data_IF_825959254561
#
_entry.id   IF_825959254561
#
_cell.length_a   1.000
_cell.length_b   1.000
_cell.length_c   1.000
_cell.angle_alpha   90.00
_cell.angle_beta   90.00
_cell.angle_gamma   90.00
#
_symmetry.space_group_name_H-M   'P 1'
#
loop_
_entity.id
_entity.type
_entity.pdbx_description
1 polymer ?
#
# COMPACT_ATOMS: atom_id res chain seq x y z
N UNK A 1 -55.60 42.72 -29.79
CA UNK A 1 -56.58 42.01 -28.44
C UNK A 1 -56.51 40.38 -29.30
N UNK A 2 -55.96 39.81 -29.15
CA UNK A 2 -54.82 39.40 -28.17
C UNK A 2 -53.73 38.51 -28.84
N UNK A 3 -52.82 38.92 -28.68
CA UNK A 3 -51.69 38.02 -27.16
C UNK A 3 -51.97 36.24 -26.79
N UNK A 4 -51.34 35.51 -27.09
CA UNK A 4 -49.24 35.72 -27.02
C UNK A 4 -49.25 33.51 -27.36
N UNK A 5 -47.84 33.69 -28.09
CA UNK A 5 -47.61 32.23 -28.35
C UNK A 5 -47.38 31.15 -27.29
N UNK A 6 -47.78 30.04 -27.32
CA UNK A 6 -47.03 28.80 -26.70
C UNK A 6 -45.86 29.34 -26.55
N UNK A 7 -45.14 28.69 -25.52
CA UNK A 7 -43.72 27.90 -24.95
C UNK A 7 -44.05 27.44 -23.60
N UNK A 8 -43.63 25.81 -23.66
CA UNK A 8 -43.29 24.49 -22.40
C UNK A 8 -41.86 24.36 -22.21
N UNK A 9 -41.70 24.97 -21.39
CA UNK A 9 -40.62 23.86 -20.37
C UNK A 9 -39.13 23.31 -20.90
N UNK A 10 -38.20 24.31 -20.95
CA UNK A 10 -37.27 23.75 -20.95
C UNK A 10 -36.79 22.53 -19.89
N UNK A 11 -36.82 21.64 -20.57
CA UNK A 11 -35.62 20.31 -19.71
C UNK A 11 -34.67 20.70 -19.35
N UNK A 12 -34.27 20.75 -18.32
CA UNK A 12 -33.49 21.20 -17.42
C UNK A 12 -32.69 19.61 -17.25
N UNK A 13 -31.95 19.00 -18.10
CA UNK A 13 -31.50 17.37 -17.40
C UNK A 13 -30.27 17.27 -16.80
N UNK A 14 -30.40 17.08 -15.48
CA UNK A 14 -29.51 16.88 -14.27
C UNK A 14 -28.57 16.28 -14.49
N UNK A 15 -27.00 16.37 -14.78
CA UNK A 15 -26.87 14.69 -14.60
C UNK A 15 -26.19 14.45 -13.31
N UNK A 16 -26.60 13.05 -13.24
CA UNK A 16 -26.40 12.54 -11.87
C UNK A 16 -24.95 11.89 -11.42
N UNK A 17 -24.30 13.29 -10.87
CA UNK A 17 -22.42 12.64 -10.32
C UNK A 17 -22.69 11.11 -9.40
N UNK A 18 -22.54 10.29 -10.21
CA UNK A 18 -22.14 8.80 -9.86
C UNK A 18 -21.19 8.69 -8.84
N UNK A 19 -20.73 9.29 -7.91
CA UNK A 19 -20.04 9.60 -6.92
C UNK A 19 -19.17 8.02 -6.75
N UNK A 20 -18.49 7.33 -7.46
CA UNK A 20 -17.96 5.65 -7.52
C UNK A 20 -17.01 5.82 -6.66
N UNK A 21 -16.89 5.80 -5.04
CA UNK A 21 -16.52 5.58 -4.04
C UNK A 21 -15.34 4.60 -4.21
N UNK A 22 -13.74 4.72 -4.46
CA UNK A 22 -13.04 3.11 -4.43
C UNK A 22 -13.51 2.71 -2.81
N UNK A 23 -13.70 1.35 -3.09
CA UNK A 23 -13.85 0.09 -1.99
C UNK A 23 -12.55 -0.14 -1.66
N UNK A 24 -11.98 0.58 -0.71
CA UNK A 24 -10.78 -0.31 -0.17
C UNK A 24 -10.78 -1.10 0.04
N UNK A 25 -9.96 -2.16 -0.13
CA UNK A 25 -10.08 -3.62 0.60
C UNK A 25 -9.89 -3.42 2.02
N UNK A 26 -10.85 -3.79 2.88
CA UNK A 26 -10.74 -4.01 4.17
C UNK A 26 -10.26 -5.92 4.43
N UNK A 27 -8.88 -6.05 4.30
CA UNK A 27 -8.09 -7.20 4.54
C UNK A 27 -8.80 -7.18 6.11
N UNK A 28 -9.73 -6.85 7.10
CA UNK A 28 -9.92 -6.91 8.25
C UNK A 28 -9.68 -9.02 8.60
N UNK A 29 -8.88 -9.37 9.25
CA UNK A 29 -8.89 -10.13 9.81
C UNK A 29 -9.74 -10.52 10.66
N UNK A 30 -10.78 -11.52 10.70
CA UNK A 30 -11.95 -11.46 10.98
C UNK A 30 -12.16 -12.17 12.67
N UNK A 31 -12.63 -10.98 13.61
CA UNK A 31 -12.75 -11.29 15.15
C UNK A 31 -14.46 -11.00 15.22
N UNK A 32 -15.37 -12.44 15.04
CA UNK A 32 -16.59 -12.19 15.35
C UNK A 32 -16.73 -11.95 16.63
N UNK A 33 -17.69 -10.98 17.26
CA UNK A 33 -18.35 -11.14 17.71
C UNK A 33 -19.32 -9.47 17.80
N UNK A 34 -20.01 -9.64 16.89
CA UNK A 34 -22.08 -8.95 17.71
C UNK A 34 -21.71 -7.35 18.34
N UNK A 35 -22.81 -6.98 17.89
CA UNK A 35 -23.40 -5.68 18.35
C UNK A 35 -22.54 -4.09 17.93
N UNK A 36 -23.69 -4.38 17.06
CA UNK A 36 -24.25 -2.43 16.84
C UNK A 36 -24.21 -1.24 18.41
N UNK A 37 -23.48 -0.34 17.77
CA UNK A 37 -23.78 0.39 18.59
C UNK A 37 -22.17 1.38 18.83
N UNK A 38 -22.18 2.83 18.30
CA UNK A 38 -20.53 3.56 18.46
C UNK A 38 -19.94 3.77 17.37
N UNK A 39 -20.54 4.58 16.61
CA UNK A 39 -19.86 5.16 15.08
C UNK A 39 -18.98 6.66 15.27
N UNK A 40 -18.83 6.90 16.60
CA UNK A 40 -18.40 7.81 17.44
C UNK A 40 -17.43 7.51 18.02
N UNK A 41 -17.43 6.39 19.38
CA UNK A 41 -16.09 5.86 20.06
C UNK A 41 -15.28 5.11 19.29
N UNK A 42 -15.25 4.45 18.06
CA UNK A 42 -14.74 3.75 17.47
C UNK A 42 -14.03 4.64 16.74
N UNK A 43 -14.36 5.88 16.30
CA UNK A 43 -13.55 6.93 15.33
C UNK A 43 -12.43 7.85 16.27
N UNK A 44 -13.00 8.11 17.64
CA UNK A 44 -12.03 8.22 18.56
C UNK A 44 -10.78 7.22 18.92
N UNK A 45 -11.23 6.12 19.35
CA UNK A 45 -10.23 5.19 19.36
C UNK A 45 -9.29 4.91 18.56
N UNK A 46 -9.75 4.66 17.03
CA UNK A 46 -8.83 4.59 16.20
C UNK A 46 -7.95 5.62 15.63
N UNK A 47 -8.21 6.35 16.34
CA UNK A 47 -7.56 8.08 15.81
C UNK A 47 -6.31 7.96 17.22
N UNK A 48 -6.81 7.39 18.08
CA UNK A 48 -5.91 7.41 19.59
C UNK A 48 -4.91 5.86 19.14
N UNK A 49 -5.32 5.02 18.25
CA UNK A 49 -3.71 4.31 18.26
C UNK A 49 -3.20 4.91 17.24
N UNK A 50 -3.33 4.97 16.39
CA UNK A 50 -2.80 5.69 15.15
C UNK A 50 -2.08 6.92 15.33
N UNK A 51 -2.29 7.52 16.62
CA UNK A 51 -1.18 8.93 17.15
C UNK A 51 -0.59 8.03 17.88
N UNK A 52 -0.67 6.94 18.99
CA UNK A 52 0.27 5.84 19.65
C UNK A 52 1.43 5.58 18.62
N UNK A 53 0.95 5.51 17.69
CA UNK A 53 1.70 3.66 16.34
C UNK A 53 2.69 4.99 15.99
N UNK A 54 2.72 6.22 15.26
CA UNK A 54 3.29 7.47 15.21
C UNK A 54 3.88 7.80 16.13
N UNK A 55 3.67 8.60 17.33
CA UNK A 55 4.70 8.60 18.50
C UNK A 55 5.36 7.24 18.76
N UNK A 56 5.56 6.29 18.73
CA UNK A 56 6.50 5.26 19.04
C UNK A 56 7.27 4.85 17.32
N UNK A 57 6.58 5.46 16.26
CA UNK A 57 7.32 4.99 14.82
C UNK A 57 8.26 6.45 15.01
N UNK A 58 8.66 7.65 15.47
CA UNK A 58 9.27 8.77 16.01
C UNK A 58 10.20 8.23 16.69
N UNK A 59 10.42 7.58 17.96
CA UNK A 59 11.17 6.85 18.53
C UNK A 59 12.57 5.75 17.90
N UNK A 60 11.80 4.90 17.07
CA UNK A 60 12.43 3.88 16.48
C UNK A 60 13.57 4.14 15.89
N UNK A 61 15.00 3.32 15.17
CA UNK A 61 16.07 3.36 15.38
C UNK A 61 16.39 3.10 13.92
N UNK A 62 15.67 2.10 13.53
CA UNK A 62 16.00 1.10 11.99
C UNK A 62 15.17 2.09 10.89
N UNK A 63 15.45 2.05 9.83
CA UNK A 63 14.89 2.44 8.49
C UNK A 63 13.81 1.50 8.24
N UNK A 64 12.91 1.78 7.36
CA UNK A 64 11.97 0.63 6.91
C UNK A 64 13.04 -0.03 5.54
N UNK A 65 13.96 1.07 5.30
CA UNK A 65 15.07 0.53 3.90
C UNK A 65 15.66 -0.80 4.37
N UNK A 66 16.64 -0.51 6.16
CA UNK A 66 16.89 -1.58 6.10
C UNK A 66 16.54 -3.09 6.58
N UNK A 67 15.04 -2.59 7.16
CA UNK A 67 14.36 -3.39 7.40
C UNK A 67 13.98 -4.75 5.92
N UNK A 68 13.54 -3.57 5.17
CA UNK A 68 13.62 -4.71 3.86
C UNK A 68 14.72 -5.25 3.31
N UNK A 69 16.15 -4.49 3.35
CA UNK A 69 17.24 -5.52 3.21
C UNK A 69 17.78 -6.70 4.14
N UNK A 70 17.16 -6.62 5.01
CA UNK A 70 17.51 -7.62 6.26
C UNK A 70 16.60 -8.67 5.77
N UNK A 71 14.90 -8.63 5.17
CA UNK A 71 14.71 -9.47 5.11
C UNK A 71 14.65 -10.13 3.44
N UNK A 72 15.25 -9.78 2.70
CA UNK A 72 15.88 -10.04 1.36
C UNK A 72 17.11 -10.88 1.78
N UNK A 73 17.72 -10.35 2.54
CA UNK A 73 19.18 -11.16 3.15
C UNK A 73 18.85 -13.00 3.36
N UNK A 74 17.88 -12.64 3.76
CA UNK A 74 16.88 -13.74 4.74
C UNK A 74 16.50 -14.93 3.45
N UNK A 75 16.17 -14.46 2.33
CA UNK A 75 14.99 -15.09 1.18
C UNK A 75 16.03 -14.52 0.37
N UNK A 76 16.97 -15.04 0.11
CA UNK A 76 18.21 -14.48 -1.24
C UNK A 76 16.92 -14.69 -2.94
N UNK A 77 17.08 -13.36 -3.19
CA UNK A 77 16.46 -13.22 -4.76
C UNK A 77 15.00 -13.30 -4.54
N UNK A 78 14.34 -13.30 -3.43
CA UNK A 78 13.32 -12.51 -3.06
C UNK A 78 13.12 -11.21 -3.25
N UNK A 79 11.84 -10.74 -3.68
CA UNK A 79 11.27 -9.02 -3.86
C UNK A 79 10.77 -9.08 -3.07
N UNK A 80 10.38 -7.55 -2.07
CA UNK A 80 9.57 -6.98 -1.13
C UNK A 80 8.47 -7.19 -1.78
N UNK A 81 7.48 -7.25 -1.44
CA UNK A 81 5.50 -6.88 -2.05
C UNK A 81 4.56 -6.43 -1.17
N UNK A 82 5.34 -6.41 0.51
CA UNK A 82 4.24 -5.21 1.26
C UNK A 82 5.43 -4.82 2.30
N UNK A 83 5.16 -4.38 3.22
CA UNK A 83 5.75 -3.63 4.16
C UNK A 83 5.00 -2.51 5.47
N UNK A 84 4.67 -3.29 6.69
CA UNK A 84 4.23 -2.00 7.85
C UNK A 84 4.99 -2.17 8.79
N UNK A 85 4.90 -1.08 9.24
CA UNK A 85 5.11 -0.54 11.13
C UNK A 85 3.97 -1.16 11.65
N UNK A 86 4.04 -2.24 12.32
CA UNK A 86 3.42 -2.50 14.12
C UNK A 86 3.92 -2.24 15.60
N UNK A 87 3.33 -1.07 15.69
CA UNK A 87 3.61 -0.83 16.95
C UNK A 87 2.64 -0.90 18.15
N UNK A 88 1.65 -1.58 17.70
CA UNK A 88 0.61 -1.97 18.69
C UNK A 88 0.64 -3.32 19.92
N UNK A 89 1.45 -3.80 19.44
CA UNK A 89 1.76 -4.80 20.57
C UNK A 89 3.13 -5.57 20.91
N UNK A 90 3.92 -4.48 21.73
CA UNK A 90 4.85 -5.11 22.45
C UNK A 90 6.21 -4.24 21.79
N UNK A 91 7.48 -4.86 21.56
CA UNK A 91 7.94 -4.17 20.71
C UNK A 91 8.06 -4.14 19.41
N UNK A 92 8.39 -2.68 18.74
CA UNK A 92 7.58 -2.18 17.59
C UNK A 92 8.68 -2.96 16.44
N UNK A 93 7.71 -3.29 15.61
CA UNK A 93 8.61 -4.35 14.08
C UNK A 93 8.14 -3.68 12.81
N UNK A 94 8.81 -4.14 11.99
CA UNK A 94 8.57 -4.11 10.55
C UNK A 94 8.16 -5.52 9.97
N UNK A 95 6.71 -5.74 9.28
CA UNK A 95 6.14 -6.92 9.15
C UNK A 95 6.71 -6.52 7.53
N UNK A 96 7.88 -7.55 7.27
CA UNK A 96 7.88 -7.24 5.88
C UNK A 96 7.15 -8.59 5.07
N UNK A 97 6.79 -8.24 4.29
CA UNK A 97 6.55 -9.44 3.10
C UNK A 97 7.54 -9.96 1.88
N UNK A 98 8.21 -10.85 1.36
CA UNK A 98 8.88 -11.03 0.50
C UNK A 98 8.43 -12.17 -0.35
N UNK A 99 8.56 -12.11 -1.43
CA UNK A 99 7.99 -12.83 -2.38
C UNK A 99 8.87 -13.56 -3.21
N UNK A 100 9.04 -15.24 -3.45
CA UNK A 100 9.61 -15.83 -4.64
C UNK A 100 9.21 -17.00 -5.11
N UNK A 101 9.06 -17.17 -6.46
CA UNK A 101 8.63 -18.70 -7.09
C UNK A 101 6.79 -18.92 -6.57
N UNK A 102 6.67 -19.69 -5.61
CA UNK A 102 5.47 -20.00 -4.67
C UNK A 102 5.21 -19.53 -3.67
N UNK A 103 5.92 -18.67 -2.90
CA UNK A 103 6.33 -18.59 -1.61
C UNK A 103 6.31 -17.23 -1.39
N UNK A 104 5.65 -16.79 -0.12
CA UNK A 104 5.41 -15.42 0.58
C UNK A 104 5.90 -15.69 2.06
N UNK A 105 7.17 -15.44 2.19
CA UNK A 105 7.27 -15.14 3.77
C UNK A 105 7.03 -13.71 4.27
N UNK A 106 6.49 -13.65 5.52
CA UNK A 106 6.22 -12.87 6.26
C UNK A 106 7.59 -12.36 7.35
N UNK A 107 8.26 -11.70 7.40
CA UNK A 107 8.90 -11.83 8.24
C UNK A 107 8.76 -10.56 9.00
N UNK A 108 9.17 -10.62 10.70
CA UNK A 108 9.08 -9.73 11.78
C UNK A 108 10.59 -9.08 12.14
N UNK A 109 10.82 -7.86 11.54
CA UNK A 109 11.96 -7.34 11.94
C UNK A 109 11.95 -6.19 13.26
N UNK A 110 12.61 -6.35 14.16
CA UNK A 110 12.76 -5.20 15.68
C UNK A 110 13.19 -4.06 15.12
N UNK A 111 12.51 -2.85 15.15
CA UNK A 111 12.08 -1.27 14.86
C UNK A 111 13.59 -0.85 15.46
N UNK A 112 13.96 -1.16 16.45
CA UNK A 112 15.13 -0.65 17.26
C UNK A 112 16.87 -0.92 16.84
N UNK A 113 16.48 -2.64 16.65
CA UNK A 113 17.71 -3.30 16.23
C UNK A 113 17.96 -3.90 15.10
N UNK A 114 16.82 -4.17 14.28
CA UNK A 114 17.09 -4.52 13.15
C UNK A 114 17.01 -5.94 13.20
N UNK A 115 16.97 -6.41 14.01
CA UNK A 115 16.81 -8.22 14.59
C UNK A 115 15.83 -8.88 13.83
N UNK A 116 15.64 -10.01 13.26
CA UNK A 116 14.48 -10.83 13.15
C UNK A 116 14.11 -11.11 14.29
N UNK A 117 12.70 -11.17 14.67
CA UNK A 117 12.08 -11.41 15.88
C UNK A 117 10.56 -12.56 15.65
N UNK A 118 10.03 -13.47 16.35
CA UNK A 118 9.07 -13.91 16.45
C UNK A 118 8.72 -15.29 15.00
N UNK A 119 9.52 -15.28 14.29
CA UNK A 119 10.19 -16.39 13.73
C UNK A 119 9.60 -15.71 12.34
N UNK A 120 9.54 -16.70 11.04
CA UNK A 120 9.33 -16.52 9.87
C UNK A 120 7.93 -16.87 9.34
N UNK A 121 6.51 -16.36 8.86
CA UNK A 121 5.14 -17.05 8.64
C UNK A 121 5.37 -17.26 7.06
N UNK A 122 5.36 -18.39 6.35
CA UNK A 122 5.51 -18.79 5.30
C UNK A 122 4.12 -19.09 4.55
N UNK A 123 3.52 -18.40 3.44
CA UNK A 123 1.88 -18.70 2.83
C UNK A 123 2.83 -18.66 1.46
N UNK A 124 1.86 -19.99 0.71
CA UNK A 124 1.44 -19.84 -0.75
C UNK A 124 1.06 -18.78 -1.66
N UNK A 125 1.50 -18.79 -2.57
CA UNK A 125 0.70 -17.19 -3.50
C UNK A 125 -0.71 -18.09 -3.86
N UNK A 126 -1.37 -19.63 -3.90
CA UNK A 126 -2.40 -19.54 -4.45
C UNK A 126 -3.40 -19.54 -2.33
N UNK A 127 -2.75 -18.55 -1.94
CA UNK A 127 -3.88 -18.56 -0.09
C UNK A 127 -3.69 -17.72 -0.07
N UNK A 128 -3.37 -16.81 -1.02
CA UNK A 128 -3.24 -15.00 -1.18
C UNK A 128 -4.57 -14.38 -1.72
N UNK A 129 -5.29 -13.11 -1.39
CA UNK A 129 -6.02 -13.17 -2.61
C UNK A 129 -6.42 -12.88 -4.00
N UNK A 130 -7.17 -12.81 -4.64
CA UNK A 130 -6.84 -12.42 -6.28
C UNK A 130 -6.65 -11.07 -6.47
N UNK A 131 -6.20 -10.28 -5.75
CA UNK A 131 -5.42 -8.63 -6.10
C UNK A 131 -4.26 -8.90 -5.44
N UNK A 132 -4.31 -9.63 -4.66
CA UNK A 132 -2.78 -9.94 -4.32
C UNK A 132 -1.57 -11.01 -5.61
N UNK A 133 -2.53 -11.96 -5.88
CA UNK A 133 -1.99 -12.47 -7.02
C UNK A 133 -1.83 -12.08 -8.07
N UNK A 134 -2.65 -10.75 -8.44
CA UNK A 134 -2.75 -9.96 -9.87
C UNK A 134 -1.55 -9.22 -9.37
N UNK A 135 -1.51 -8.44 -8.42
CA UNK A 135 -0.08 -7.59 -7.93
C UNK A 135 1.36 -8.60 -8.20
N UNK A 136 1.62 -9.65 -7.58
CA UNK A 136 2.82 -10.43 -7.70
C UNK A 136 2.85 -10.94 -9.24
N UNK A 137 1.77 -11.12 -10.22
CA UNK A 137 1.58 -11.37 -11.37
C UNK A 137 2.45 -10.08 -12.32
N UNK A 138 1.76 -8.87 -12.28
CA UNK A 138 2.25 -7.50 -12.61
C UNK A 138 3.35 -7.10 -12.25
N UNK A 139 3.80 -7.59 -11.05
CA UNK A 139 5.23 -7.34 -10.35
C UNK A 139 6.67 -7.72 -11.54
N UNK A 140 6.19 -9.15 -11.95
CA UNK A 140 7.32 -9.44 -12.85
C UNK A 140 7.61 -9.13 -14.01
N UNK A 141 6.57 -8.24 -14.74
CA UNK A 141 7.15 -7.10 -15.67
C UNK A 141 8.06 -5.73 -15.17
N UNK A 142 8.05 -5.59 -14.04
CA UNK A 142 8.70 -4.30 -13.22
C UNK A 142 9.90 -4.52 -12.88
N UNK A 143 11.10 -3.90 -13.15
CA UNK A 143 12.26 -4.10 -12.62
C UNK A 143 12.88 -3.17 -11.50
N UNK A 144 12.21 -2.10 -10.85
CA UNK A 144 12.25 -1.83 -9.96
C UNK A 144 11.28 -2.06 -8.96
N UNK A 145 12.09 -1.85 -7.41
CA UNK A 145 11.44 -2.96 -6.21
C UNK A 145 10.76 -1.80 -5.22
N UNK A 146 10.05 -2.14 -4.39
CA UNK A 146 9.36 -0.91 -3.36
C UNK A 146 10.72 -0.45 -2.72
N UNK A 147 11.52 -0.49 -2.63
CA UNK A 147 12.82 0.01 -1.79
C UNK A 147 12.90 1.21 -2.72
N UNK A 148 13.44 1.17 -4.00
CA UNK A 148 13.19 2.11 -4.89
C UNK A 148 11.99 3.78 -5.12
N UNK A 149 11.41 2.88 -4.73
CA UNK A 149 9.75 4.05 -4.58
C UNK A 149 9.83 4.73 -3.40
N UNK A 150 10.56 3.79 -2.25
CA UNK A 150 10.35 4.27 -0.94
C UNK A 150 11.49 5.91 -0.71
N UNK A 151 12.72 5.51 -1.60
CA UNK A 151 13.72 6.21 -1.74
C UNK A 151 12.94 7.84 -2.58
N UNK A 152 12.13 7.32 -3.81
CA UNK A 152 11.85 8.69 -4.29
C UNK A 152 10.79 9.04 -3.17
N UNK A 153 9.84 8.79 -2.55
CA UNK A 153 8.59 8.69 -1.15
C UNK A 153 9.12 9.77 -0.65
N UNK A 154 10.45 9.32 0.57
CA UNK A 154 11.15 9.97 1.61
C UNK A 154 11.82 11.41 1.04
N UNK A 155 12.58 11.32 -0.15
CA UNK A 155 13.34 12.28 -0.47
C UNK A 155 12.01 13.49 -0.79
N UNK A 156 10.72 12.87 -1.65
CA UNK A 156 9.32 14.12 -2.23
C UNK A 156 9.11 14.65 -0.93
N UNK A 157 8.80 13.97 0.13
CA UNK A 157 8.50 14.41 1.28
C UNK A 157 8.51 15.01 2.77
N UNK A 158 10.58 14.82 2.41
CA UNK A 158 11.33 14.96 3.28
C UNK A 158 11.12 14.30 4.56
N UNK A 159 10.63 13.44 4.66
CA UNK A 159 10.07 11.92 6.04
C UNK A 159 10.81 10.82 6.03
N UNK A 160 9.85 9.98 6.83
CA UNK A 160 10.53 8.40 7.18
C UNK A 160 9.51 7.51 6.32
N UNK A 161 9.67 6.45 5.55
CA UNK A 161 8.52 5.94 5.41
C UNK A 161 8.37 4.91 5.94
N UNK A 162 6.68 4.37 6.53
CA UNK A 162 6.48 3.69 7.18
C UNK A 162 5.40 2.26 6.82
N UNK A 163 5.41 2.90 5.68
CA UNK A 163 4.55 1.73 4.98
C UNK A 163 4.86 1.34 3.71
N UNK A 164 4.75 0.43 2.85
CA UNK A 164 5.03 0.35 1.17
C UNK A 164 4.56 -0.92 0.87
N UNK A 165 3.48 -1.34 0.14
CA UNK A 165 3.26 -1.99 -0.83
C UNK A 165 3.01 -1.64 -2.05
N UNK A 166 2.19 -3.20 -3.12
CA UNK A 166 1.85 -2.94 -4.28
C UNK A 166 -0.15 -3.19 -4.10
N UNK A 167 -0.17 -1.87 -5.44
CA UNK A 167 -1.51 -2.06 -5.77
C UNK A 167 -1.57 -1.60 -7.27
N UNK A 168 -3.01 -2.84 -7.96
CA UNK A 168 -2.76 -2.67 -9.13
C UNK A 168 -4.17 -1.76 -9.88
N UNK A 169 -3.83 -0.88 -10.63
CA UNK A 169 -5.19 -0.54 -11.05
C UNK A 169 -5.20 -0.09 -12.31
N UNK A 170 -6.42 -0.96 -12.58
CA UNK A 170 -6.65 -1.31 -14.51
C UNK A 170 -5.44 -1.42 -15.03
N UNK A 171 -4.89 -2.83 -14.22
CA UNK A 171 -3.88 -3.54 -14.94
C UNK A 171 -2.05 -2.93 -14.61
N UNK A 172 -2.19 -1.62 -14.48
CA UNK A 172 -0.82 -1.25 -14.38
C UNK A 172 -0.82 -1.43 -12.43
N UNK A 173 0.64 -2.31 -12.44
CA UNK A 173 1.27 -2.12 -10.85
C UNK A 173 1.76 -0.41 -10.62
N UNK A 174 1.01 -0.20 -9.38
CA UNK A 174 1.47 1.14 -8.75
C UNK A 174 2.39 0.47 -7.26
N UNK A 175 3.56 1.37 -7.14
CA UNK A 175 3.95 1.42 -5.02
C UNK A 175 2.60 2.43 -4.54
N UNK A 176 2.10 1.93 -3.45
CA UNK A 176 1.81 2.48 -2.50
C UNK A 176 2.94 2.86 -1.26
N UNK A 177 3.52 4.01 -1.19
CA UNK A 177 4.24 3.73 -0.06
C UNK A 177 3.50 5.30 0.98
N UNK A 178 3.11 5.62 2.12
CA UNK A 178 3.00 6.03 3.18
C UNK A 178 4.56 6.67 3.61
N UNK A 179 4.17 7.85 4.10
CA UNK A 179 5.32 8.68 4.95
C UNK A 179 4.57 9.40 5.66
N UNK A 180 6.05 9.41 6.79
CA UNK A 180 5.90 10.44 8.08
C UNK A 180 6.51 11.33 7.69
N UNK A 181 5.41 12.91 7.37
CA UNK A 181 6.24 14.00 7.23
C UNK A 181 6.00 15.47 8.12
N UNK A 182 6.88 16.11 9.27
CA UNK A 182 6.36 16.25 10.32
C UNK A 182 5.35 15.49 11.20
N UNK A 183 4.13 15.43 11.36
CA UNK A 183 2.88 15.47 11.74
C UNK A 183 1.74 14.72 11.36
N UNK A 184 2.37 14.93 10.08
CA UNK A 184 1.07 14.60 8.99
C UNK A 184 1.61 12.91 8.60
N UNK A 185 0.95 12.68 7.81
CA UNK A 185 0.79 11.12 6.89
C UNK A 185 1.13 11.54 5.45
N UNK A 186 1.75 11.45 4.35
CA UNK A 186 1.24 11.15 2.82
C UNK A 186 1.54 10.15 2.75
N UNK A 187 0.86 9.78 1.55
CA UNK A 187 0.36 8.80 0.33
C UNK A 187 1.28 9.08 -0.77
N UNK A 188 1.79 7.90 -1.26
CA UNK A 188 2.63 8.12 -2.88
C UNK A 188 2.08 6.98 -3.61
N UNK A 189 1.73 7.40 -4.75
CA UNK A 189 1.03 5.77 -5.74
C UNK A 189 2.41 6.42 -7.13
N UNK A 190 3.11 5.34 -7.15
CA UNK A 190 4.23 5.59 -8.05
C UNK A 190 4.19 4.44 -8.85
N UNK A 191 3.58 5.13 -9.92
CA UNK A 191 4.30 3.87 -11.32
C UNK A 191 5.64 3.35 -11.53
N UNK A 192 6.19 2.25 -11.77
CA UNK A 192 7.31 2.14 -11.51
C UNK A 192 7.68 1.91 -13.14
N UNK A 193 8.78 2.42 -13.73
CA UNK A 193 9.03 1.68 -15.07
C UNK A 193 8.93 -0.09 -15.04
N UNK A 194 8.38 0.54 -16.35
CA UNK A 194 8.07 -1.46 -16.49
C UNK A 194 9.54 -1.77 -17.36
N UNK A 195 10.02 -3.20 -17.07
CA UNK A 195 10.89 -3.74 -17.82
C UNK A 195 10.84 -3.22 -19.50
N UNK A 196 11.52 -2.33 -20.15
CA UNK A 196 11.34 -2.52 -21.36
C UNK A 196 10.69 -3.48 -22.16
N UNK A 197 9.71 -3.97 -23.11
CA UNK A 197 9.01 -4.72 -23.88
C UNK A 197 10.21 -4.99 -24.64
N UNK A 198 11.57 -5.93 -24.97
CA UNK A 198 11.96 -6.21 -26.00
C UNK A 198 11.66 -5.68 -27.77
N UNK A 199 10.72 -4.89 -27.64
CA UNK A 199 9.87 -4.71 -29.17
C UNK A 199 10.38 -3.63 -29.62
N UNK A 200 10.53 -2.08 -29.15
CA UNK A 200 11.56 -0.96 -29.41
C UNK A 200 12.66 -1.23 -30.22
N UNK A 201 13.18 -2.39 -30.73
CA UNK A 201 14.67 -2.61 -31.08
C UNK A 201 14.61 -3.01 -32.52
N UNK A 202 13.19 -3.35 -32.68
CA UNK A 202 12.83 -3.55 -34.23
C UNK A 202 12.20 -2.58 -34.98
N UNK A 203 11.76 -1.29 -34.47
CA UNK A 203 11.37 -0.23 -35.16
C UNK A 203 12.41 1.17 -36.12
N UNK A 204 13.54 0.93 -34.94
CA UNK A 204 15.07 1.74 -36.07
C UNK A 204 15.34 1.29 -37.26
N UNK A 205 15.15 0.42 -37.83
CA UNK A 205 15.46 -0.11 -39.17
C UNK A 205 14.37 0.02 -40.13
N UNK A 206 13.92 0.76 -40.39
CA UNK A 206 13.36 1.09 -41.82
C UNK A 206 13.73 2.59 -42.68
#
# INVERSE_FOLDING_TARGET
MEHRPLIPDILIMRPLLLTCVPSYAHARRELIATSTEGQEDSNVKKKDIVGRELELFRTIKVSIRAALAAAQSLHAGSRVVDVSFDGTLGTPVYRVKTYRGNQVWDDAIDANSGAIVGGTIISLVTDLTREDQTNLIALNDVRHEIADGIVVAERNAQGRAISGGLMNEDGKLNFVIVVVAGNDLKQFILEPPHAASRDSRLRSRR
#
